data_IF_975670594160
#
_entry.id   IF_975670594160
#
_cell.length_a   1.000
_cell.length_b   1.000
_cell.length_c   1.000
_cell.angle_alpha   90.00
_cell.angle_beta   90.00
_cell.angle_gamma   90.00
#
_symmetry.space_group_name_H-M   'P 1'
#
loop_
_entity.id
_entity.type
_entity.pdbx_description
1 polymer ?
#
# COMPACT_ATOMS: atom_id res chain seq x y z
N UNK A 1 7.51 -12.95 0.83
CA UNK A 1 6.83 -11.68 1.74
C UNK A 1 7.62 -12.48 3.02
N UNK A 2 7.76 -11.86 3.94
CA UNK A 2 8.16 -12.85 5.44
C UNK A 2 6.64 -12.50 6.39
N UNK A 3 6.24 -11.78 6.20
CA UNK A 3 5.17 -11.75 7.44
C UNK A 3 3.74 -10.98 6.37
N UNK A 4 4.06 -10.95 5.79
CA UNK A 4 2.66 -10.14 4.78
C UNK A 4 1.87 -11.31 4.19
N UNK A 5 0.45 -11.38 4.27
CA UNK A 5 -0.53 -12.24 3.33
C UNK A 5 -1.28 -11.08 2.71
N UNK A 6 -1.87 -12.05 1.11
CA UNK A 6 -2.72 -11.58 0.28
C UNK A 6 -3.57 -11.01 0.66
N UNK A 7 -3.95 -9.41 0.14
CA UNK A 7 -5.72 -8.88 0.77
C UNK A 7 -6.39 -9.55 -0.76
N UNK A 8 -7.36 -10.02 -0.32
CA UNK A 8 -8.42 -10.30 -1.66
C UNK A 8 -9.79 -10.55 -1.78
N UNK A 9 -10.25 -10.50 -0.14
CA UNK A 9 -12.03 -10.15 -0.37
C UNK A 9 -12.37 -8.56 -0.33
N UNK A 10 -13.23 -8.78 -1.65
CA UNK A 10 -14.24 -7.57 -1.56
C UNK A 10 -13.94 -6.60 -0.32
N UNK A 11 -15.01 -6.96 0.71
CA UNK A 11 -15.05 -6.49 1.94
C UNK A 11 -13.95 -5.89 2.39
N UNK A 12 -13.07 -6.55 2.47
CA UNK A 12 -11.82 -6.00 3.36
C UNK A 12 -11.06 -4.87 2.59
N UNK A 13 -11.16 -4.65 0.74
CA UNK A 13 -11.32 -3.66 0.56
C UNK A 13 -12.13 -2.75 0.60
N UNK A 14 -13.20 -2.64 0.85
CA UNK A 14 -13.97 -1.54 0.90
C UNK A 14 -14.17 -1.47 2.46
N UNK A 15 -13.85 -2.40 3.01
CA UNK A 15 -13.46 -1.86 5.34
C UNK A 15 -12.50 -0.84 4.71
N UNK A 16 -11.35 -1.10 4.09
CA UNK A 16 -9.92 0.25 3.89
C UNK A 16 -10.32 1.68 3.65
N UNK A 17 -10.92 1.62 2.16
CA UNK A 17 -11.26 2.64 1.55
C UNK A 17 -12.41 3.33 2.91
N UNK A 18 -13.43 2.95 3.39
CA UNK A 18 -14.29 4.01 4.10
C UNK A 18 -13.39 3.85 5.10
N UNK A 19 -12.51 3.28 6.35
CA UNK A 19 -12.24 3.50 7.46
C UNK A 19 -10.99 3.83 7.57
N UNK A 20 -9.78 3.48 6.41
CA UNK A 20 -8.68 3.35 6.52
C UNK A 20 -8.25 5.00 6.36
N UNK A 21 -6.71 5.03 6.46
CA UNK A 21 -5.72 5.93 6.29
C UNK A 21 -5.70 5.98 5.18
N UNK A 22 -5.76 7.49 4.29
CA UNK A 22 -5.01 7.14 3.18
C UNK A 22 -3.64 7.88 3.18
N UNK A 23 -2.89 7.81 2.07
CA UNK A 23 -1.33 9.06 1.86
C UNK A 23 -1.53 9.12 0.11
N UNK A 24 -1.80 9.79 -0.65
CA UNK A 24 -1.90 10.07 -1.94
C UNK A 24 -0.61 10.92 -2.02
N UNK A 25 -0.19 10.33 -3.31
CA UNK A 25 0.94 10.29 -4.18
C UNK A 25 0.77 10.46 -5.71
N UNK A 26 1.62 11.07 -6.52
CA UNK A 26 1.41 11.23 -8.37
C UNK A 26 1.05 9.48 -8.73
N UNK A 27 1.79 8.54 -8.10
CA UNK A 27 1.84 7.30 -8.90
C UNK A 27 0.59 6.35 -8.30
N UNK A 28 0.75 6.45 -6.75
CA UNK A 28 -0.29 5.49 -6.13
C UNK A 28 -1.04 6.49 -4.84
N UNK A 29 -2.29 5.75 -4.29
CA UNK A 29 -2.50 6.02 -3.36
C UNK A 29 -3.23 5.28 -2.14
N UNK A 30 -2.02 5.01 -1.06
CA UNK A 30 -2.04 4.12 -0.31
C UNK A 30 -3.25 4.04 0.77
N UNK A 31 -4.04 3.06 1.35
CA UNK A 31 -4.78 3.43 2.09
C UNK A 31 -4.24 1.98 3.50
N UNK A 32 -4.28 2.33 4.37
CA UNK A 32 -4.04 1.52 5.54
C UNK A 32 -4.89 1.96 6.99
N UNK A 33 -5.14 0.80 7.97
CA UNK A 33 -5.51 0.48 9.18
C UNK A 33 -4.43 -0.65 9.89
N UNK A 34 -4.77 -0.30 11.07
CA UNK A 34 -4.34 -1.56 12.34
C UNK A 34 -5.50 -2.62 11.65
N UNK A 35 -4.83 -3.76 11.65
CA UNK A 35 -5.51 -5.36 11.27
C UNK A 35 -6.38 -6.20 13.08
N UNK A 36 -4.95 -6.04 14.11
CA UNK A 36 -4.72 -7.07 15.48
C UNK A 36 -4.44 -8.01 15.11
N UNK A 37 -3.49 -8.39 13.57
CA UNK A 37 -2.84 -9.73 13.54
C UNK A 37 -1.47 -9.51 13.57
N UNK A 38 -1.24 -10.53 13.67
CA UNK A 38 0.39 -10.91 13.89
C UNK A 38 1.39 -10.76 12.68
N UNK A 39 -0.14 -10.46 11.25
CA UNK A 39 0.66 -10.07 9.80
C UNK A 39 0.06 -8.82 9.31
N UNK A 40 0.80 -8.70 8.23
CA UNK A 40 0.53 -7.55 7.57
C UNK A 40 -0.34 -8.25 6.20
N UNK A 41 -1.24 -7.22 5.94
CA UNK A 41 -2.53 -8.39 4.33
C UNK A 41 -2.29 -7.09 3.21
N UNK A 42 -1.62 -7.14 2.41
CA UNK A 42 -1.58 -6.20 1.14
C UNK A 42 -2.75 -6.70 -0.18
N UNK A 43 -2.98 -5.47 -0.58
CA UNK A 43 -3.48 -5.95 -1.69
C UNK A 43 -2.98 -4.59 -2.42
N UNK A 44 -3.36 -4.80 -3.78
CA UNK A 44 -3.35 -4.01 -5.09
C UNK A 44 -4.36 -3.66 -6.04
N UNK A 45 -5.39 -2.38 -6.40
CA UNK A 45 -5.78 -2.67 -7.15
C UNK A 45 -4.89 -1.25 -8.61
N UNK A 46 -5.73 -1.84 -9.93
CA UNK A 46 -5.11 -1.42 -10.84
C UNK A 46 -6.54 -1.39 -11.87
N UNK A 47 -6.94 -0.02 -12.07
CA UNK A 47 -8.46 -0.10 -12.61
C UNK A 47 -8.00 0.44 -14.09
N UNK A 48 -9.04 0.97 -14.55
CA UNK A 48 -9.04 0.75 -16.10
C UNK A 48 -8.48 2.34 -16.55
N UNK A 49 -8.60 3.28 -15.02
CA UNK A 49 -7.63 4.91 -15.34
C UNK A 49 -6.20 3.89 -15.39
N UNK A 50 -5.75 3.05 -15.54
CA UNK A 50 -4.34 2.95 -15.93
C UNK A 50 -3.73 2.95 -17.02
N UNK A 51 -5.05 2.12 -17.80
CA UNK A 51 -4.79 1.89 -19.17
C UNK A 51 -5.81 0.32 -19.57
N UNK A 52 -4.76 -0.32 -20.51
CA UNK A 52 -5.16 -1.46 -20.85
C UNK A 52 -4.75 -2.80 -19.96
N UNK A 53 -4.98 -3.86 -20.57
CA UNK A 53 -4.83 -5.16 -19.57
C UNK A 53 -3.08 -4.71 -18.71
N UNK A 54 -2.30 -5.02 -20.54
CA UNK A 54 -0.76 -5.23 -20.37
C UNK A 54 -0.26 -3.86 -19.41
N UNK A 55 -0.56 -2.80 -19.58
CA UNK A 55 -0.42 -1.76 -18.54
C UNK A 55 -0.78 -1.47 -16.97
N UNK A 56 -2.43 -2.59 -16.74
CA UNK A 56 -2.54 -2.43 -15.44
C UNK A 56 -1.74 -3.85 -14.60
N UNK A 57 -1.06 -4.84 -15.54
CA UNK A 57 -0.66 -5.91 -15.10
C UNK A 57 0.98 -5.27 -14.69
N UNK A 58 1.58 -4.54 -15.59
CA UNK A 58 2.93 -3.69 -15.37
C UNK A 58 2.89 -2.74 -13.85
N UNK A 59 1.51 -2.28 -14.18
CA UNK A 59 1.49 -1.43 -12.87
C UNK A 59 1.28 -2.35 -11.32
N UNK A 60 0.54 -3.21 -11.40
CA UNK A 60 0.71 -4.40 -10.44
C UNK A 60 1.93 -4.69 -9.91
N UNK A 61 3.06 -5.09 -10.94
CA UNK A 61 4.07 -6.00 -11.04
C UNK A 61 5.29 -4.96 -9.95
N UNK A 62 5.25 -3.62 -11.07
CA UNK A 62 6.18 -2.18 -9.92
C UNK A 62 5.96 -1.82 -8.79
N UNK A 63 4.63 -2.17 -8.44
CA UNK A 63 3.63 -1.93 -7.05
C UNK A 63 4.16 -3.59 -5.76
N UNK A 64 4.01 -4.68 -6.77
CA UNK A 64 4.23 -5.60 -5.78
C UNK A 64 5.85 -5.50 -5.46
N UNK A 65 6.77 -5.55 -6.36
CA UNK A 65 7.87 -5.58 -6.32
C UNK A 65 8.70 -4.45 -5.62
N UNK A 66 7.90 -3.22 -5.62
CA UNK A 66 8.39 -1.93 -4.49
C UNK A 66 8.52 -2.63 -3.25
N UNK A 67 6.66 -3.07 -2.39
CA UNK A 67 6.10 -3.38 -1.21
C UNK A 67 7.57 -5.05 -1.28
N UNK A 68 7.53 -5.49 -1.95
CA UNK A 68 8.24 -6.90 -1.30
C UNK A 68 9.70 -6.47 -0.98
N UNK A 69 10.27 -5.81 -1.70
CA UNK A 69 11.37 -5.02 -1.47
C UNK A 69 11.42 -3.99 -0.16
N UNK A 70 10.56 -3.11 0.12
CA UNK A 70 10.56 -2.14 1.87
C UNK A 70 9.65 -3.11 2.63
N UNK A 71 9.50 -4.39 2.60
CA UNK A 71 8.30 -4.95 3.49
C UNK A 71 8.52 -4.59 4.86
N UNK A 72 9.77 -4.47 5.35
CA UNK A 72 10.52 -4.38 6.46
C UNK A 72 10.71 -3.11 7.25
N UNK A 73 9.88 -2.13 6.68
CA UNK A 73 9.97 -0.53 6.72
C UNK A 73 8.66 -0.37 7.28
N UNK A 74 7.64 -1.29 6.84
CA UNK A 74 5.91 -1.18 7.31
C UNK A 74 5.85 -1.83 9.08
N UNK A 75 5.21 -1.08 9.91
CA UNK A 75 4.90 -1.98 10.92
C UNK A 75 3.97 -2.93 10.65
N UNK A 76 4.42 -4.03 11.46
CA UNK A 76 3.53 -5.14 11.74
C UNK A 76 1.96 -5.40 12.10
N UNK A 77 1.13 -5.76 11.39
CA UNK A 77 -0.22 -5.72 12.13
C UNK A 77 -1.31 -4.44 11.39
N UNK A 78 -0.92 -4.32 9.97
CA UNK A 78 -1.64 -3.62 9.30
C UNK A 78 -2.28 -3.88 8.03
N UNK A 79 -3.54 -3.47 7.55
CA UNK A 79 -3.85 -4.04 6.29
C UNK A 79 -3.29 -2.69 5.35
N UNK A 80 -2.73 -2.44 4.06
CA UNK A 80 -2.25 -2.06 3.28
C UNK A 80 -2.67 -1.98 1.89
N UNK A 81 -3.50 -1.52 1.12
CA UNK A 81 -3.85 -1.03 -0.35
C UNK A 81 -3.22 0.02 -1.00
N UNK A 82 -2.85 -0.50 -2.09
CA UNK A 82 -2.27 0.51 -3.05
C UNK A 82 -3.25 0.66 -4.30
N UNK A 83 -3.25 1.66 -4.85
CA UNK A 83 -3.97 1.86 -5.71
C UNK A 83 -3.20 2.62 -6.75
N UNK A 84 -3.46 2.12 -7.68
CA UNK A 84 -1.92 2.75 -8.80
C UNK A 84 -2.66 3.56 -9.71
N UNK A 85 -2.16 4.87 -9.41
CA UNK A 85 -2.85 5.74 -10.57
C UNK A 85 -2.37 6.02 -12.11
N UNK A 86 -2.80 6.36 -12.95
CA UNK A 86 -2.29 6.52 -14.45
C UNK A 86 -1.02 6.26 -14.64
N UNK A 87 -0.02 7.64 -13.53
CA UNK A 87 1.46 6.86 -14.06
C UNK A 87 2.19 6.03 -13.34
N UNK A 88 1.34 5.18 -12.77
CA UNK A 88 1.77 3.76 -11.86
C UNK A 88 2.50 2.67 -13.01
N UNK A 89 1.94 2.51 -14.28
CA UNK A 89 2.61 1.86 -15.20
C UNK A 89 3.45 2.67 -16.37
N UNK A 90 3.81 3.67 -16.59
CA UNK A 90 4.71 4.79 -16.55
C UNK A 90 6.13 5.09 -16.00
N UNK A 91 6.20 4.82 -14.94
CA UNK A 91 7.33 4.89 -13.92
C UNK A 91 8.03 3.89 -14.03
N UNK A 92 9.44 3.84 -14.14
CA UNK A 92 10.50 2.98 -13.41
C UNK A 92 10.59 2.80 -12.27
N UNK A 93 10.76 1.18 -11.67
CA UNK A 93 10.63 0.47 -10.30
C UNK A 93 11.12 1.47 -9.43
N UNK A 94 12.00 2.04 -9.38
CA UNK A 94 13.30 2.87 -8.53
C UNK A 94 12.09 4.05 -8.21
N UNK A 95 11.54 4.73 -8.91
CA UNK A 95 10.39 6.03 -8.29
C UNK A 95 9.27 5.52 -7.44
N UNK A 96 8.76 4.11 -7.34
CA UNK A 96 7.97 3.67 -6.44
C UNK A 96 8.98 3.27 -5.19
N UNK A 97 10.03 2.68 -5.31
CA UNK A 97 10.84 2.22 -4.10
C UNK A 97 11.32 3.56 -3.32
N UNK A 98 12.22 4.34 -4.23
CA UNK A 98 12.33 5.98 -3.32
C UNK A 98 10.94 6.18 -2.87
N UNK A 99 10.14 6.53 -3.17
CA UNK A 99 8.94 7.08 -2.50
C UNK A 99 8.57 6.38 -1.12
N UNK A 100 8.58 5.06 -1.46
CA UNK A 100 8.13 4.39 0.20
C UNK A 100 9.22 4.39 1.31
N UNK A 101 10.81 4.49 0.70
CA UNK A 101 12.00 4.48 1.46
C UNK A 101 11.79 5.52 1.87
N UNK A 102 11.56 7.10 1.44
CA UNK A 102 11.64 8.51 1.82
C UNK A 102 10.49 9.13 2.58
N UNK A 103 9.35 8.64 2.12
CA UNK A 103 7.70 9.10 2.98
C UNK A 103 7.12 8.50 2.93
N UNK A 104 6.40 7.27 2.54
CA UNK A 104 5.23 6.81 2.63
C UNK A 104 5.55 5.80 3.83
N UNK A 105 6.55 4.74 4.11
CA UNK A 105 6.92 4.20 5.53
C UNK A 105 6.91 5.09 6.26
N UNK A 106 7.57 6.23 6.58
CA UNK A 106 8.09 6.98 7.90
C UNK A 106 6.17 7.32 8.05
N UNK A 107 6.02 7.95 7.10
CA UNK A 107 3.94 8.43 7.63
C UNK A 107 3.13 7.24 8.23
N UNK A 108 3.40 6.17 8.01
CA UNK A 108 2.51 5.49 8.37
C UNK A 108 3.08 4.64 9.57
N UNK A 109 4.23 4.84 9.93
CA UNK A 109 4.90 4.60 11.08
C UNK A 109 4.50 5.50 12.58
N UNK A 110 4.54 6.90 11.53
CA UNK A 110 4.46 8.22 12.52
C UNK A 110 2.65 8.13 13.00
N UNK A 111 2.22 7.85 12.03
CA UNK A 111 0.32 7.71 12.57
C UNK A 111 0.08 6.93 13.32
N UNK A 112 0.33 5.53 13.03
CA UNK A 112 0.18 4.70 14.00
C UNK A 112 0.64 4.87 15.50
N UNK A 113 1.94 5.37 15.72
CA UNK A 113 2.72 5.61 16.58
C UNK A 113 1.96 6.91 17.66
N UNK A 114 1.60 7.90 16.67
CA UNK A 114 0.39 8.60 17.21
C UNK A 114 -0.61 7.97 17.89
N UNK A 115 -1.50 7.53 17.09
CA UNK A 115 -2.64 6.96 17.38
C UNK A 115 -2.56 6.11 18.80
N UNK A 116 -1.40 4.99 19.10
CA UNK A 116 -1.42 4.12 20.21
C UNK A 116 -0.94 5.18 21.41
N UNK A 117 -0.05 6.14 21.15
CA UNK A 117 0.21 7.65 22.18
C UNK A 117 -1.54 8.03 22.63
N UNK A 118 -2.44 8.38 21.83
CA UNK A 118 -3.63 9.23 22.24
C UNK A 118 -4.31 7.81 23.02
N UNK A 119 -4.40 6.93 22.53
CA UNK A 119 -5.32 5.44 23.15
C UNK A 119 -4.70 5.44 24.58
N UNK A 120 -3.37 5.78 25.00
CA UNK A 120 -3.19 5.77 26.34
C UNK A 120 -3.29 6.57 27.78
#
# INVERSE_FOLDING_TARGET
MVYTEVLNKNKDFLDLYRHGKSIVSKTVVIYFKPNGLPCNRFGITAGKKVGNAVMRNRAKRIIRQAYRDNELLFPVGIDIVFVARRSAAEVKEDVLDSYIKKYAAGQINAYLSQTEENNQ
#
